data_IF_238538955123
#
_entry.id   IF_238538955123
#
_cell.length_a   1.000
_cell.length_b   1.000
_cell.length_c   1.000
_cell.angle_alpha   90.00
_cell.angle_beta   90.00
_cell.angle_gamma   90.00
#
_symmetry.space_group_name_H-M   'P 1'
#
loop_
_entity.id
_entity.type
_entity.pdbx_description
1 polymer ?
#
# COMPACT_ATOMS: atom_id res chain seq x y z
N UNK A 1 -49.61 36.35 -34.99
CA UNK A 1 -48.59 35.00 -35.79
C UNK A 1 -47.09 35.94 -35.63
N UNK A 2 -45.73 35.52 -34.69
CA UNK A 2 -44.95 35.22 -36.10
C UNK A 2 -43.75 34.45 -34.44
N UNK A 3 -44.18 33.10 -35.48
CA UNK A 3 -42.79 32.70 -34.52
C UNK A 3 -41.14 32.85 -34.82
N UNK A 4 -40.57 33.53 -34.75
CA UNK A 4 -39.25 34.34 -34.76
C UNK A 4 -38.70 32.69 -35.31
N UNK A 5 -38.25 31.91 -36.65
CA UNK A 5 -37.48 30.40 -36.48
C UNK A 5 -35.92 31.07 -36.84
N UNK A 6 -35.45 30.83 -35.22
CA UNK A 6 -34.24 30.03 -35.57
C UNK A 6 -33.49 29.67 -36.54
N UNK A 7 -32.82 30.51 -37.35
CA UNK A 7 -32.14 30.13 -38.32
C UNK A 7 -30.63 29.24 -37.48
N UNK A 8 -30.90 28.33 -37.96
CA UNK A 8 -29.17 27.21 -37.22
C UNK A 8 -28.19 28.36 -37.80
N UNK A 9 -27.50 28.84 -37.68
CA UNK A 9 -25.91 29.63 -37.69
C UNK A 9 -25.33 28.23 -37.75
N UNK A 10 -24.67 28.23 -39.15
CA UNK A 10 -23.64 27.39 -39.55
C UNK A 10 -22.40 27.84 -38.95
N UNK A 11 -21.41 26.98 -37.88
CA UNK A 11 -20.49 27.56 -37.36
C UNK A 11 -19.42 27.68 -38.56
N UNK A 12 -18.78 28.75 -38.48
CA UNK A 12 -17.64 29.21 -39.43
C UNK A 12 -16.49 28.33 -39.17
N UNK A 13 -15.51 28.51 -40.64
CA UNK A 13 -14.46 27.77 -40.15
C UNK A 13 -13.81 28.37 -39.21
N UNK A 14 -13.68 29.53 -38.52
CA UNK A 14 -12.46 29.94 -38.07
C UNK A 14 -13.10 29.79 -36.03
N UNK A 15 -14.42 29.66 -36.02
CA UNK A 15 -14.97 29.59 -35.17
C UNK A 15 -14.49 28.16 -35.14
N UNK A 16 -14.77 27.05 -35.69
CA UNK A 16 -14.75 25.39 -35.40
C UNK A 16 -13.24 25.77 -34.94
N UNK A 17 -11.99 26.34 -35.40
CA UNK A 17 -10.60 26.45 -35.15
C UNK A 17 -10.85 26.81 -33.68
N UNK A 18 -11.34 27.94 -33.31
CA UNK A 18 -11.19 28.40 -32.28
C UNK A 18 -12.07 27.02 -31.11
N UNK A 19 -12.97 26.61 -31.34
CA UNK A 19 -13.02 25.42 -30.41
C UNK A 19 -12.29 24.26 -30.14
N UNK A 20 -11.36 24.10 -31.31
CA UNK A 20 -10.86 23.14 -31.67
C UNK A 20 -9.16 23.10 -30.68
N UNK A 21 -9.06 24.78 -30.67
CA UNK A 21 -7.79 25.31 -29.68
C UNK A 21 -8.31 25.32 -28.31
N UNK A 22 -9.25 25.86 -27.96
CA UNK A 22 -9.79 25.50 -26.57
C UNK A 22 -9.64 23.97 -26.22
N UNK A 23 -10.85 23.17 -26.61
CA UNK A 23 -10.43 21.83 -26.55
C UNK A 23 -9.09 21.39 -26.39
N UNK A 24 -8.54 21.68 -27.18
CA UNK A 24 -6.76 20.98 -27.11
C UNK A 24 -6.04 21.61 -25.89
N UNK A 25 -6.52 22.39 -25.37
CA UNK A 25 -5.97 23.54 -24.23
C UNK A 25 -6.18 22.78 -23.24
N UNK A 26 -8.03 22.73 -23.04
CA UNK A 26 -8.55 21.58 -22.07
C UNK A 26 -8.06 20.21 -21.48
N UNK A 27 -7.80 19.67 -22.83
CA UNK A 27 -7.11 17.95 -22.96
C UNK A 27 -5.84 18.18 -22.40
N UNK A 28 -4.68 19.25 -23.09
CA UNK A 28 -3.55 19.39 -22.20
C UNK A 28 -3.73 20.04 -20.65
N UNK A 29 -4.47 20.68 -20.20
CA UNK A 29 -4.80 20.97 -18.59
C UNK A 29 -4.46 20.16 -17.83
N UNK A 30 -5.90 19.20 -18.44
CA UNK A 30 -6.61 17.64 -17.81
C UNK A 30 -5.05 16.89 -17.58
N UNK A 31 -4.58 17.00 -18.58
CA UNK A 31 -3.28 15.74 -18.89
C UNK A 31 -2.28 16.07 -17.77
N UNK A 32 -1.86 17.76 -17.62
CA UNK A 32 -0.63 18.13 -17.02
C UNK A 32 -1.74 18.07 -15.00
N UNK A 33 -2.71 18.08 -15.10
CA UNK A 33 -2.99 17.76 -14.16
C UNK A 33 -3.15 16.29 -13.63
N UNK A 34 -3.30 15.48 -14.36
CA UNK A 34 -3.09 13.42 -14.00
C UNK A 34 -1.66 13.24 -13.84
N UNK A 35 -0.83 13.65 -14.87
CA UNK A 35 0.86 13.53 -14.39
C UNK A 35 1.01 14.29 -13.43
N UNK A 36 0.87 15.65 -13.00
CA UNK A 36 0.78 15.85 -11.20
C UNK A 36 0.51 15.00 -10.11
N UNK A 37 -0.80 14.26 -10.23
CA UNK A 37 -1.31 13.59 -9.41
C UNK A 37 -0.37 11.74 -9.05
N UNK A 38 -0.35 11.38 -10.26
CA UNK A 38 0.74 10.43 -10.86
C UNK A 38 1.98 10.89 -9.88
N UNK A 39 2.72 11.98 -10.09
CA UNK A 39 4.02 12.08 -9.31
C UNK A 39 4.12 12.69 -8.14
N UNK A 40 2.97 12.66 -7.36
CA UNK A 40 3.05 12.67 -6.04
C UNK A 40 2.62 11.63 -5.23
N UNK A 41 1.77 10.57 -6.32
CA UNK A 41 1.78 9.65 -5.83
C UNK A 41 2.66 8.77 -5.53
N UNK A 42 3.66 8.75 -6.74
CA UNK A 42 4.80 8.42 -6.95
C UNK A 42 6.08 9.06 -5.95
N UNK A 43 5.95 10.24 -5.39
CA UNK A 43 7.01 10.56 -4.55
C UNK A 43 6.61 10.17 -3.28
N UNK A 44 5.46 10.00 -3.14
CA UNK A 44 4.64 9.41 -1.72
C UNK A 44 4.79 8.06 -1.25
N UNK A 45 4.51 7.48 -2.22
CA UNK A 45 5.17 5.70 -2.42
C UNK A 45 6.69 5.66 -2.24
N UNK A 46 7.38 6.66 -2.71
CA UNK A 46 9.10 6.16 -2.21
C UNK A 46 9.58 7.01 -1.41
N UNK A 47 8.71 8.00 -0.75
CA UNK A 47 9.06 8.41 0.94
C UNK A 47 8.03 7.43 1.99
N UNK A 48 7.15 6.47 1.56
CA UNK A 48 6.24 5.75 2.31
C UNK A 48 6.89 4.15 2.27
N UNK A 49 7.96 3.85 2.23
CA UNK A 49 8.50 2.38 2.38
C UNK A 49 8.38 2.38 4.55
N UNK A 50 9.11 3.32 4.77
CA UNK A 50 9.17 3.42 5.92
C UNK A 50 7.96 2.99 6.68
N UNK A 51 6.65 3.61 6.20
CA UNK A 51 5.48 3.21 7.37
C UNK A 51 4.75 1.74 7.06
N UNK A 52 5.39 1.34 5.82
CA UNK A 52 4.57 -0.23 5.44
C UNK A 52 5.81 -1.11 6.46
N UNK A 53 6.81 -0.85 6.00
CA UNK A 53 7.81 -1.53 6.65
C UNK A 53 7.79 -1.46 8.76
N UNK A 54 7.51 -0.23 8.84
CA UNK A 54 7.27 -0.11 10.65
C UNK A 54 5.66 -0.98 10.79
N UNK A 55 5.10 -0.99 10.26
CA UNK A 55 3.68 -1.66 10.44
C UNK A 55 4.11 -3.21 10.83
N UNK A 56 4.62 -4.06 9.32
CA UNK A 56 4.97 -5.07 9.01
C UNK A 56 6.24 -5.73 10.14
N UNK A 57 7.06 -4.95 10.45
CA UNK A 57 8.08 -5.12 11.81
C UNK A 57 7.19 -5.10 12.89
N UNK A 58 5.98 -4.25 13.21
CA UNK A 58 5.55 -4.39 14.50
C UNK A 58 4.36 -5.63 14.24
N UNK A 59 4.11 -6.03 12.93
CA UNK A 59 3.24 -7.01 12.82
C UNK A 59 3.99 -8.69 13.55
N UNK A 60 5.29 -8.71 12.71
CA UNK A 60 6.31 -9.60 12.55
C UNK A 60 6.20 -9.77 14.76
N UNK A 61 6.90 -8.16 15.09
CA UNK A 61 7.08 -8.93 16.69
C UNK A 61 5.73 -9.07 17.36
N UNK A 62 4.74 -8.62 16.84
CA UNK A 62 3.35 -9.35 17.63
C UNK A 62 3.26 -10.59 17.22
N UNK A 63 3.53 -10.82 16.44
CA UNK A 63 3.90 -12.70 15.68
C UNK A 63 4.55 -13.49 16.13
N UNK A 64 5.75 -12.87 17.10
CA UNK A 64 6.71 -13.47 17.64
C UNK A 64 6.36 -13.73 18.81
N UNK A 65 6.17 -12.21 19.57
CA UNK A 65 5.62 -12.43 21.02
C UNK A 65 4.98 -13.41 21.61
N UNK A 66 3.60 -13.32 20.28
CA UNK A 66 2.72 -14.49 20.52
C UNK A 66 3.15 -15.85 20.53
N UNK A 67 3.92 -16.57 19.56
CA UNK A 67 4.44 -17.71 19.59
C UNK A 67 5.67 -17.92 20.72
N UNK A 68 6.46 -17.05 21.12
CA UNK A 68 7.05 -17.07 22.10
C UNK A 68 6.64 -17.23 23.56
N UNK A 69 5.40 -16.55 23.51
CA UNK A 69 4.77 -17.17 25.10
C UNK A 69 3.29 -18.11 25.07
N UNK A 70 3.28 -18.82 23.89
CA UNK A 70 2.63 -20.05 23.30
C UNK A 70 3.45 -21.00 23.74
N UNK A 71 5.08 -21.20 23.00
CA UNK A 71 5.76 -21.90 23.36
C UNK A 71 6.81 -22.58 24.76
N UNK A 72 6.55 -21.13 25.12
CA UNK A 72 7.31 -21.06 26.71
C UNK A 72 6.91 -19.75 27.59
N UNK A 73 5.97 -19.98 28.21
CA UNK A 73 5.24 -18.47 29.09
C UNK A 73 6.16 -18.51 30.32
N UNK A 74 6.86 -18.85 30.45
CA UNK A 74 8.04 -18.80 31.77
C UNK A 74 9.31 -18.36 31.26
N UNK A 75 9.59 -18.30 29.82
CA UNK A 75 10.93 -17.50 29.78
C UNK A 75 10.84 -16.32 29.10
N UNK A 76 11.89 -15.77 30.15
CA UNK A 76 12.28 -14.08 29.84
C UNK A 76 13.04 -13.98 28.75
N UNK A 77 13.78 -12.88 28.36
CA UNK A 77 13.98 -12.51 27.04
C UNK A 77 15.98 -13.04 27.57
N UNK A 78 16.35 -13.31 28.41
CA UNK A 78 17.66 -13.76 28.98
C UNK A 78 17.83 -15.40 28.00
N UNK A 79 16.38 -15.60 28.18
CA UNK A 79 16.40 -17.42 28.12
C UNK A 79 16.01 -17.72 26.84
N UNK A 80 15.45 -16.35 26.17
CA UNK A 80 15.61 -16.40 24.45
C UNK A 80 17.01 -16.32 23.84
N UNK A 81 17.97 -15.05 24.58
CA UNK A 81 19.26 -15.21 23.88
C UNK A 81 19.77 -16.10 24.35
N UNK A 82 20.10 -17.13 25.26
CA UNK A 82 20.72 -18.02 25.46
C UNK A 82 20.75 -19.11 24.70
N UNK A 83 18.79 -19.65 24.16
CA UNK A 83 18.67 -19.95 23.19
C UNK A 83 18.72 -20.05 21.95
N UNK A 84 19.14 -18.42 21.39
CA UNK A 84 19.70 -18.05 20.25
C UNK A 84 21.28 -18.73 20.15
N UNK A 85 22.07 -18.38 20.91
CA UNK A 85 23.48 -18.63 21.16
C UNK A 85 23.58 -20.10 20.83
N UNK A 86 22.93 -20.93 21.42
CA UNK A 86 23.09 -22.42 21.36
C UNK A 86 22.47 -22.66 19.64
N UNK A 87 21.76 -21.88 19.25
CA UNK A 87 20.75 -22.47 18.02
C UNK A 87 22.01 -21.68 16.77
N UNK A 88 22.41 -20.83 17.16
CA UNK A 88 23.67 -20.36 16.00
C UNK A 88 24.85 -21.85 15.92
N UNK A 89 24.72 -22.55 16.23
CA UNK A 89 26.00 -23.35 16.16
C UNK A 89 25.19 -24.41 15.04
N UNK A 90 23.83 -24.88 14.74
CA UNK A 90 22.79 -25.50 13.51
C UNK A 90 22.74 -24.94 12.68
N UNK A 91 22.39 -25.80 11.33
CA UNK A 91 22.33 -25.14 10.52
C UNK A 91 21.22 -24.50 10.04
N UNK A 92 21.30 -23.28 9.14
CA UNK A 92 20.31 -22.03 8.94
C UNK A 92 18.99 -22.41 8.37
N UNK A 93 19.38 -23.03 7.34
CA UNK A 93 18.09 -22.88 6.82
C UNK A 93 17.39 -23.96 7.39
N UNK A 94 17.69 -25.00 7.83
CA UNK A 94 16.27 -25.97 8.79
C UNK A 94 15.75 -24.79 9.69
N UNK A 95 16.86 -24.06 10.63
CA UNK A 95 16.41 -23.10 11.75
C UNK A 95 15.29 -22.43 11.58
N UNK A 96 15.95 -21.52 9.71
CA UNK A 96 14.31 -20.86 9.00
C UNK A 96 13.28 -21.94 8.87
N UNK A 97 13.07 -22.72 8.32
CA UNK A 97 12.19 -23.46 7.74
C UNK A 97 11.46 -23.65 9.01
N UNK A 98 11.73 -24.08 10.33
CA UNK A 98 11.23 -24.50 11.30
C UNK A 98 10.33 -23.64 11.94
N UNK A 99 11.28 -21.90 11.95
CA UNK A 99 10.99 -20.97 12.88
C UNK A 99 9.42 -20.38 11.94
N UNK A 100 9.37 -20.85 10.64
CA UNK A 100 8.48 -20.41 9.83
C UNK A 100 7.21 -21.10 10.25
N UNK A 101 6.93 -22.79 10.40
CA UNK A 101 6.52 -23.17 11.33
C UNK A 101 5.82 -22.77 12.17
N UNK A 102 7.03 -22.93 13.22
CA UNK A 102 6.24 -22.61 14.34
C UNK A 102 5.69 -21.67 14.58
N UNK A 103 5.92 -20.57 13.49
CA UNK A 103 5.03 -18.84 13.46
C UNK A 103 3.65 -18.88 12.86
N UNK A 104 3.64 -20.12 12.14
CA UNK A 104 1.93 -20.26 11.31
C UNK A 104 1.85 -21.10 12.23
N UNK A 105 2.00 -21.57 13.56
CA UNK A 105 1.30 -22.85 14.23
C UNK A 105 0.93 -21.78 15.42
N UNK A 106 1.80 -20.81 16.11
CA UNK A 106 1.47 -19.92 17.37
C UNK A 106 1.22 -18.67 16.88
N UNK A 107 1.70 -18.28 15.85
CA UNK A 107 1.85 -16.33 15.37
C UNK A 107 0.78 -16.45 15.19
N UNK A 108 0.10 -17.24 14.77
CA UNK A 108 -1.64 -16.38 14.14
C UNK A 108 -2.37 -15.43 15.13
N UNK A 109 -2.64 -14.28 14.97
CA UNK A 109 -3.72 -13.57 15.78
C UNK A 109 -4.58 -14.24 16.33
N UNK A 110 -5.17 -13.64 16.97
CA UNK A 110 -6.89 -13.96 17.43
C UNK A 110 -7.27 -13.53 16.63
N UNK A 111 -7.90 -14.02 15.42
CA UNK A 111 -8.84 -13.35 14.44
C UNK A 111 -9.96 -12.53 14.86
N UNK A 112 -10.09 -11.76 14.34
CA UNK A 112 -11.05 -10.54 15.03
C UNK A 112 -11.66 -8.89 14.64
N UNK A 113 -10.49 -8.64 13.87
CA UNK A 113 -10.90 -7.52 13.16
C UNK A 113 -10.57 -7.63 11.36
N UNK A 114 -11.84 -7.67 10.77
CA UNK A 114 -12.29 -7.51 9.42
C UNK A 114 -11.48 -5.79 9.43
N UNK A 115 -11.17 -5.29 8.10
CA UNK A 115 -10.84 -4.53 7.39
C UNK A 115 -12.12 -3.94 7.20
N UNK A 116 -12.18 -2.31 8.08
CA UNK A 116 -13.69 -1.69 8.08
C UNK A 116 -13.20 -1.10 6.11
N UNK A 117 -14.43 -1.51 5.42
CA UNK A 117 -14.35 -1.04 3.84
C UNK A 117 -14.15 0.81 4.23
N UNK A 118 -12.87 1.12 3.87
CA UNK A 118 -12.62 2.91 3.90
C UNK A 118 -12.29 2.67 1.88
#
# INVERSE_FOLDING_TARGET
MEESKKTRVRRTAEQRLADLEKKHAEIVERQRAAIAKIEEAKKRLMQKPSASVRKDQAEQGKRFARAAYALAPEWDQRHFIAAIELALAEDPETLQNRGEKLLEEHGKGKRGRRPSKV
#
